data_IF_257179504745
#
_entry.id   IF_257179504745
#
_cell.length_a   1.000
_cell.length_b   1.000
_cell.length_c   1.000
_cell.angle_alpha   90.00
_cell.angle_beta   90.00
_cell.angle_gamma   90.00
#
_symmetry.space_group_name_H-M   'P 1'
#
loop_
_entity.id
_entity.type
_entity.pdbx_description
1 polymer ?
#
# COMPACT_ATOMS: atom_id res chain seq x y z
N UNK A 1 19.33 10.82 -4.40
CA UNK A 1 19.46 11.22 -3.02
C UNK A 1 18.12 11.15 -2.19
N UNK A 2 18.41 10.31 -1.15
CA UNK A 2 17.32 9.97 -0.12
C UNK A 2 16.32 11.43 0.36
N UNK A 3 15.27 11.66 -0.20
CA UNK A 3 14.75 12.97 0.64
C UNK A 3 14.45 12.47 1.50
N UNK A 4 14.66 12.64 2.78
CA UNK A 4 14.58 12.37 4.10
C UNK A 4 13.52 13.31 4.82
N UNK A 5 11.99 13.16 3.72
CA UNK A 5 10.95 14.11 3.97
C UNK A 5 10.68 13.95 5.50
N UNK A 6 10.46 14.60 6.52
CA UNK A 6 10.49 14.71 7.92
C UNK A 6 9.21 14.25 8.47
N UNK A 7 9.04 13.05 9.00
CA UNK A 7 8.22 11.93 9.58
C UNK A 7 7.38 13.14 10.76
N UNK A 8 7.62 14.52 10.55
CA UNK A 8 6.58 15.99 11.52
C UNK A 8 5.66 16.39 10.42
N UNK A 9 6.31 16.30 8.96
CA UNK A 9 5.26 17.07 8.30
C UNK A 9 3.51 16.82 8.24
N UNK A 10 3.09 17.75 9.26
CA UNK A 10 1.22 17.33 9.00
C UNK A 10 1.00 17.13 7.14
N UNK A 11 1.45 17.35 6.58
CA UNK A 11 0.91 16.82 5.77
C UNK A 11 1.01 15.59 4.65
N UNK A 12 1.76 14.81 5.56
CA UNK A 12 2.06 13.51 5.54
C UNK A 12 0.77 12.61 6.14
N UNK A 13 0.40 13.27 6.80
CA UNK A 13 -0.76 12.78 7.91
C UNK A 13 -2.10 11.50 7.04
N UNK A 14 -2.60 12.70 6.02
CA UNK A 14 -3.60 11.73 5.34
C UNK A 14 -2.86 10.50 4.38
N UNK A 15 -1.39 10.27 4.18
CA UNK A 15 -0.69 9.17 3.49
C UNK A 15 -0.74 8.30 4.72
N UNK A 16 -0.39 8.47 5.74
CA UNK A 16 -0.09 7.81 6.77
C UNK A 16 -1.29 7.07 6.98
N UNK A 17 -2.44 7.58 6.99
CA UNK A 17 -3.72 7.14 7.57
C UNK A 17 -4.36 6.01 6.75
N UNK A 18 -3.99 6.43 5.35
CA UNK A 18 -4.08 5.50 4.02
C UNK A 18 -3.37 4.42 3.96
N UNK A 19 -2.41 4.67 4.23
CA UNK A 19 -0.87 3.37 3.90
C UNK A 19 -1.54 2.59 5.51
N UNK A 20 -2.03 2.82 6.83
CA UNK A 20 -2.45 2.07 7.49
C UNK A 20 -3.55 1.25 7.67
N UNK A 21 -4.80 2.11 6.68
CA UNK A 21 -6.09 1.22 5.35
C UNK A 21 -5.79 0.27 5.06
N UNK A 22 -4.54 1.01 4.40
CA UNK A 22 -4.01 -0.38 2.77
C UNK A 22 -3.64 -2.01 4.07
N UNK A 23 -2.87 -1.09 4.54
CA UNK A 23 -2.22 -2.98 5.48
C UNK A 23 -3.55 -3.32 6.37
N UNK A 24 -4.32 -2.67 6.97
CA UNK A 24 -5.96 -3.19 7.81
C UNK A 24 -6.88 -4.16 6.70
N UNK A 25 -6.64 -3.35 4.94
CA UNK A 25 -7.41 -4.07 4.41
C UNK A 25 -6.60 -5.45 3.45
N UNK A 26 -5.08 -5.27 3.39
CA UNK A 26 -4.59 -6.39 2.81
C UNK A 26 -4.13 -7.95 3.95
N UNK A 27 -4.49 -7.07 5.52
CA UNK A 27 -4.78 -8.18 6.40
C UNK A 27 -6.19 -9.05 6.35
N UNK A 28 -7.01 -7.87 5.70
CA UNK A 28 -8.16 -8.85 5.43
C UNK A 28 -8.35 -9.69 4.58
N UNK A 29 -7.72 -8.78 3.30
CA UNK A 29 -7.79 -9.90 2.10
C UNK A 29 -6.88 -11.31 2.43
N UNK A 30 -6.16 -10.98 3.18
CA UNK A 30 -5.40 -12.29 3.45
C UNK A 30 -5.98 -13.19 4.41
N UNK A 31 -7.00 -12.53 5.25
CA UNK A 31 -7.75 -13.69 6.52
C UNK A 31 -8.97 -14.15 5.02
N UNK A 32 -9.43 -13.51 4.50
CA UNK A 32 -10.90 -13.79 3.73
C UNK A 32 -10.19 -14.90 3.05
N UNK A 33 -8.86 -14.78 2.30
CA UNK A 33 -8.20 -15.89 0.68
C UNK A 33 -8.23 -17.03 1.90
N UNK A 34 -7.62 -17.34 3.31
CA UNK A 34 -7.07 -18.43 3.80
C UNK A 34 -8.80 -18.91 4.19
N UNK A 35 -9.67 -17.97 4.75
CA UNK A 35 -11.16 -18.99 5.42
C UNK A 35 -11.64 -19.32 3.53
N UNK A 36 -11.99 -19.02 2.35
CA UNK A 36 -11.85 -18.99 1.73
C UNK A 36 -11.47 -20.94 1.26
N UNK A 37 -10.00 -20.79 1.10
CA UNK A 37 -9.75 -21.72 0.64
C UNK A 37 -9.56 -23.33 1.72
N UNK A 38 -10.30 -22.73 3.17
CA UNK A 38 -10.41 -23.50 4.07
C UNK A 38 -12.01 -23.98 3.91
N UNK A 39 -12.98 -23.17 2.89
CA UNK A 39 -14.41 -23.40 2.61
C UNK A 39 -15.18 -22.89 3.96
N UNK A 40 -14.60 -21.88 4.55
CA UNK A 40 -15.60 -21.27 5.59
C UNK A 40 -16.11 -19.69 5.37
N UNK A 41 -15.77 -19.37 4.45
CA UNK A 41 -16.03 -17.59 4.40
C UNK A 41 -16.71 -17.69 2.79
N UNK A 42 -17.79 -16.70 2.85
CA UNK A 42 -18.37 -16.48 1.88
C UNK A 42 -17.91 -14.98 1.51
N UNK A 43 -17.11 -14.95 2.32
CA UNK A 43 -16.75 -13.43 2.05
C UNK A 43 -16.19 -13.03 0.43
N UNK A 44 -16.55 -11.30 0.46
CA UNK A 44 -16.04 -11.32 -1.22
C UNK A 44 -14.95 -11.25 -1.33
N UNK A 45 -13.82 -12.03 -1.83
CA UNK A 45 -12.49 -11.36 -2.09
C UNK A 45 -12.05 -10.69 -3.58
N UNK A 46 -12.82 -10.75 -4.60
CA UNK A 46 -12.83 -10.38 -5.11
C UNK A 46 -13.10 -8.43 -5.37
N UNK A 47 -14.15 -8.50 -4.29
CA UNK A 47 -14.51 -7.02 -3.57
C UNK A 47 -13.51 -6.22 -2.77
N UNK A 48 -12.60 -7.15 -2.17
CA UNK A 48 -11.71 -6.56 -1.26
C UNK A 48 -10.18 -6.54 -1.79
N UNK A 49 -10.40 -7.29 -2.86
CA UNK A 49 -8.82 -7.22 -4.08
C UNK A 49 -9.13 -5.70 -4.86
N UNK A 50 -10.14 -5.12 -5.37
CA UNK A 50 -10.91 -3.78 -5.98
C UNK A 50 -10.24 -3.18 -5.05
N UNK A 51 -10.97 -3.27 -3.42
CA UNK A 51 -10.51 -2.20 -2.99
C UNK A 51 -9.01 -1.73 -2.44
N UNK A 52 -8.46 -3.04 -2.09
CA UNK A 52 -6.91 -2.98 -2.26
C UNK A 52 -6.06 -2.07 -3.05
N UNK A 53 -6.47 -2.73 -4.25
CA UNK A 53 -6.24 -1.87 -5.58
C UNK A 53 -6.30 -0.33 -5.64
N UNK A 54 -7.46 -0.55 -5.61
CA UNK A 54 -7.94 1.43 -5.09
C UNK A 54 -6.76 2.33 -4.04
N UNK A 55 -6.77 1.62 -2.88
CA UNK A 55 -6.42 2.27 -1.88
C UNK A 55 -4.44 2.38 -2.23
N UNK A 56 -4.06 1.15 -3.09
CA UNK A 56 -2.96 1.09 -3.81
C UNK A 56 -2.40 2.71 -4.56
N UNK A 57 -3.73 2.74 -5.40
CA UNK A 57 -3.13 3.57 -6.45
C UNK A 57 -3.88 5.09 -5.71
N UNK A 58 -4.02 4.85 -4.49
CA UNK A 58 -4.99 6.71 -3.75
C UNK A 58 -3.80 6.89 -3.42
N UNK A 59 -2.80 6.04 -2.74
CA UNK A 59 -1.55 5.98 -2.08
C UNK A 59 -0.38 6.60 -2.79
N UNK A 60 -0.40 5.81 -3.83
CA UNK A 60 0.98 5.89 -5.21
C UNK A 60 0.27 7.80 -5.42
N UNK A 61 -0.70 7.96 -6.05
CA UNK A 61 -1.02 9.53 -6.19
C UNK A 61 -0.59 10.69 -5.08
N UNK A 62 -0.62 10.01 -3.51
CA UNK A 62 -0.37 10.80 -2.33
C UNK A 62 1.02 10.74 -2.47
N UNK A 63 2.20 9.79 -3.00
CA UNK A 63 3.39 10.07 -2.43
C UNK A 63 3.97 11.20 -3.45
N UNK A 64 4.92 12.46 -2.99
CA UNK A 64 5.59 13.20 -3.32
C UNK A 64 6.73 12.87 -4.34
N UNK A 65 7.43 11.67 -3.82
CA UNK A 65 8.32 10.98 -5.21
C UNK A 65 7.93 10.01 -5.54
N UNK A 66 8.12 9.78 -6.73
CA UNK A 66 8.41 8.21 -7.11
C UNK A 66 9.94 7.54 -7.06
N UNK A 67 10.07 6.22 -7.00
CA UNK A 67 11.56 5.36 -6.88
C UNK A 67 12.17 5.58 -5.63
N UNK A 68 11.63 6.13 -4.84
CA UNK A 68 12.29 6.80 -3.26
C UNK A 68 11.48 6.03 -1.66
N UNK A 69 12.38 6.25 -0.88
CA UNK A 69 11.38 5.68 -0.16
C UNK A 69 11.13 7.32 0.92
N UNK A 70 9.64 7.05 1.50
CA UNK A 70 9.41 7.97 2.41
C UNK A 70 9.36 7.53 3.33
N UNK A 71 9.39 8.20 4.65
CA UNK A 71 9.30 7.50 6.24
C UNK A 71 7.86 8.02 6.34
N UNK A 72 7.08 7.33 7.06
CA UNK A 72 5.60 7.52 7.76
C UNK A 72 5.96 7.01 9.02
N UNK A 73 4.89 7.57 9.87
CA UNK A 73 4.89 7.35 11.29
C UNK A 73 3.27 6.03 11.14
N UNK A 74 3.32 5.43 11.48
CA UNK A 74 2.57 4.23 11.24
C UNK A 74 2.26 3.99 13.05
N UNK A 75 2.65 4.20 14.08
CA UNK A 75 2.55 4.37 15.50
C UNK A 75 3.74 2.98 15.61
N UNK A 76 3.62 1.62 15.12
CA UNK A 76 3.89 0.63 15.63
C UNK A 76 5.52 0.53 15.62
N UNK A 77 6.32 1.34 14.53
CA UNK A 77 7.82 1.47 14.40
C UNK A 77 7.89 2.38 13.25
N UNK A 78 9.63 2.70 12.98
CA UNK A 78 9.35 3.43 11.76
C UNK A 78 9.65 2.52 10.69
N UNK A 79 8.34 3.13 9.93
CA UNK A 79 7.90 2.40 8.69
C UNK A 79 8.27 3.59 7.31
N UNK A 80 8.15 2.70 6.19
CA UNK A 80 8.45 3.25 4.68
C UNK A 80 7.68 2.75 4.11
N UNK A 81 7.61 3.70 3.11
CA UNK A 81 6.41 3.65 1.63
C UNK A 81 6.93 4.03 0.71
N UNK A 82 6.87 3.67 -0.73
CA UNK A 82 7.70 4.38 -1.69
C UNK A 82 6.85 3.54 -2.80
N UNK A 83 7.13 3.96 -3.76
CA UNK A 83 6.29 3.56 -5.28
C UNK A 83 7.63 3.45 -6.29
N UNK A 84 7.62 1.81 -6.89
CA UNK A 84 8.60 1.38 -7.97
C UNK A 84 7.59 1.49 -9.28
N UNK A 85 8.58 2.13 -9.88
CA UNK A 85 8.26 1.37 -11.35
C UNK A 85 8.27 0.48 -12.03
N UNK A 86 7.56 -0.49 -12.54
CA UNK A 86 7.74 -2.05 -12.62
C UNK A 86 7.78 -1.32 -14.32
N UNK A 87 9.10 -2.20 -14.92
CA UNK A 87 8.77 -1.67 -16.31
C UNK A 87 7.98 -3.03 -17.00
N UNK A 88 7.36 -2.53 -18.23
CA UNK A 88 6.55 -3.35 -18.65
C UNK A 88 6.70 -4.43 -19.24
N UNK A 89 6.59 -5.84 -18.50
CA UNK A 89 7.34 -6.98 -18.50
C UNK A 89 6.30 -8.16 -19.25
N UNK A 90 6.27 -9.18 -20.49
CA UNK A 90 5.54 -10.16 -20.89
C UNK A 90 3.79 -9.40 -20.93
N UNK A 91 4.13 -8.72 -21.67
CA UNK A 91 2.42 -8.00 -22.35
C UNK A 91 2.08 -7.13 -21.23
N UNK A 92 1.94 -7.06 -19.57
CA UNK A 92 1.97 -6.01 -19.22
C UNK A 92 2.10 -4.69 -19.42
N UNK A 93 1.34 -3.86 -18.97
CA UNK A 93 1.44 -2.65 -19.23
C UNK A 93 2.53 -2.21 -17.45
N UNK A 94 3.28 -0.61 -18.18
CA UNK A 94 3.88 -0.10 -17.48
C UNK A 94 3.32 0.07 -16.21
N UNK A 95 3.60 0.20 -14.37
CA UNK A 95 2.93 0.87 -13.48
C UNK A 95 3.77 0.67 -12.39
N UNK A 96 3.09 1.93 -11.46
CA UNK A 96 3.69 1.67 -10.07
C UNK A 96 3.50 0.51 -9.48
N UNK A 97 4.35 -0.04 -8.79
CA UNK A 97 4.05 -1.19 -7.44
C UNK A 97 4.70 -0.10 -5.89
N UNK A 98 3.33 -0.39 -5.44
CA UNK A 98 3.22 0.65 -4.03
C UNK A 98 4.57 -0.72 -3.46
N UNK A 99 5.44 -0.23 -2.29
CA UNK A 99 5.78 -1.35 -1.81
C UNK A 99 6.04 -0.58 -0.18
N UNK A 100 5.40 -1.39 1.15
CA UNK A 100 5.49 -0.74 2.13
C UNK A 100 6.37 -1.92 3.65
N UNK A 101 7.27 -1.12 4.22
CA UNK A 101 8.44 -1.77 5.05
C UNK A 101 7.94 -1.40 6.42
N UNK A 102 7.50 -1.89 7.18
CA UNK A 102 7.32 -1.80 8.82
C UNK A 102 7.70 -2.85 9.28
#
# INVERSE_FOLDING_TARGET
>A
MASNLDYLDPALKPLEEKVDAYLEAEKALNRAKVAHENGESTQDVAGLQADLARLEQEIIGMLPTRDEWLKVNLGYGPSRVGAWLVPALHGAPERYELRVIH
#
